data_IF_470065419473
#
_entry.id   IF_470065419473
#
_cell.length_a   1.000
_cell.length_b   1.000
_cell.length_c   1.000
_cell.angle_alpha   90.00
_cell.angle_beta   90.00
_cell.angle_gamma   90.00
#
_symmetry.space_group_name_H-M   'P 1'
#
loop_
_entity.id
_entity.type
_entity.pdbx_description
1 polymer ?
#
# COMPACT_ATOMS: atom_id res chain seq x y z
N UNK A 1 1.87 61.46 40.94
CA UNK A 1 1.74 60.33 41.15
C UNK A 1 0.10 60.88 40.95
N UNK A 2 -0.62 60.31 39.39
CA UNK A 2 -1.79 60.27 38.83
C UNK A 2 -1.56 59.29 37.87
N UNK A 3 -2.23 58.48 37.30
CA UNK A 3 -3.63 57.83 37.21
C UNK A 3 -4.32 58.30 35.73
N UNK A 4 -4.62 56.70 35.16
CA UNK A 4 -5.29 56.98 33.82
C UNK A 4 -4.81 56.62 32.82
N UNK A 5 -4.49 55.61 31.94
CA UNK A 5 -5.93 55.00 31.82
C UNK A 5 -5.84 53.81 30.28
N UNK A 6 -6.05 52.68 30.49
CA UNK A 6 -5.63 51.77 29.67
C UNK A 6 -7.47 51.45 28.36
N UNK A 7 -7.03 52.06 27.64
CA UNK A 7 -8.12 51.65 26.44
C UNK A 7 -7.98 50.73 25.52
N UNK A 8 -8.45 49.75 25.61
CA UNK A 8 -8.64 48.53 25.36
C UNK A 8 -9.75 49.05 23.85
N UNK A 9 -8.90 49.19 22.45
CA UNK A 9 -9.31 48.79 21.35
C UNK A 9 -10.16 47.29 20.98
N UNK A 10 -10.86 46.88 20.59
CA UNK A 10 -11.52 46.01 20.07
C UNK A 10 -11.24 46.20 18.23
N UNK A 11 -10.85 45.43 17.66
CA UNK A 11 -10.31 45.26 16.46
C UNK A 11 -11.23 44.50 15.43
N UNK A 12 -12.80 45.47 14.98
CA UNK A 12 -13.47 44.95 13.81
C UNK A 12 -12.89 43.91 12.92
N UNK A 13 -13.11 42.44 12.87
CA UNK A 13 -12.99 41.73 11.67
C UNK A 13 -13.88 42.23 10.40
N UNK A 14 -13.71 43.11 9.21
CA UNK A 14 -14.50 43.70 8.44
C UNK A 14 -14.82 41.89 7.33
N UNK A 15 -15.65 42.02 6.71
CA UNK A 15 -16.18 41.15 6.00
C UNK A 15 -14.71 40.71 4.95
N UNK A 16 -14.72 39.62 4.60
CA UNK A 16 -13.48 39.21 4.05
C UNK A 16 -13.96 39.36 2.75
N UNK A 17 -13.82 39.46 1.29
CA UNK A 17 -14.23 39.82 -0.41
C UNK A 17 -14.17 38.60 -0.69
N UNK A 18 -15.71 38.52 -1.14
CA UNK A 18 -15.79 36.68 -1.88
C UNK A 18 -14.84 36.79 -3.49
N UNK A 19 -14.86 35.64 -3.63
CA UNK A 19 -14.13 35.56 -4.82
C UNK A 19 -14.70 35.58 -6.07
N UNK A 20 -13.45 36.58 -7.39
CA UNK A 20 -13.81 36.79 -8.20
C UNK A 20 -14.84 36.17 -9.05
N UNK A 21 -15.68 36.83 -10.02
CA UNK A 21 -16.56 36.29 -11.07
C UNK A 21 -15.68 35.55 -11.67
N UNK A 22 -15.94 34.22 -12.35
CA UNK A 22 -15.06 33.38 -13.59
C UNK A 22 -14.99 34.16 -14.97
N UNK A 23 -13.94 34.05 -15.61
CA UNK A 23 -14.22 34.62 -17.43
C UNK A 23 -15.45 33.81 -17.93
N UNK A 24 -15.80 34.13 -19.04
CA UNK A 24 -16.96 34.06 -20.20
C UNK A 24 -15.71 33.33 -21.20
N UNK A 25 -16.13 32.03 -21.24
CA UNK A 25 -15.17 31.00 -22.03
C UNK A 25 -14.73 30.08 -22.14
N UNK A 26 -14.56 29.23 -20.09
CA UNK A 26 -13.93 28.71 -20.60
C UNK A 26 -14.96 26.97 -20.42
N UNK A 27 -14.35 26.17 -20.72
CA UNK A 27 -15.04 24.81 -21.48
C UNK A 27 -15.93 24.10 -20.12
N UNK A 28 -16.90 23.56 -20.49
CA UNK A 28 -17.82 22.84 -19.73
C UNK A 28 -17.17 21.91 -18.74
N UNK A 29 -17.00 22.31 -17.16
CA UNK A 29 -15.71 21.59 -16.42
C UNK A 29 -16.36 19.84 -16.60
N UNK A 30 -16.13 19.27 -16.78
CA UNK A 30 -16.07 17.64 -16.14
C UNK A 30 -16.65 17.69 -14.87
N UNK A 31 -18.36 16.54 -14.94
CA UNK A 31 -18.97 16.13 -13.55
C UNK A 31 -17.65 15.72 -12.46
N UNK A 32 -17.87 16.69 -11.23
CA UNK A 32 -17.22 15.99 -10.19
C UNK A 32 -17.17 14.66 -9.68
N UNK A 33 -16.64 14.26 -8.99
CA UNK A 33 -16.96 12.96 -8.11
C UNK A 33 -18.57 13.42 -7.51
N UNK A 34 -19.37 12.59 -7.40
CA UNK A 34 -20.70 12.77 -6.46
C UNK A 34 -20.32 13.83 -5.17
N UNK A 35 -21.05 14.60 -5.08
CA UNK A 35 -20.79 15.33 -4.13
C UNK A 35 -21.43 14.21 -2.68
N UNK A 36 -20.82 13.84 -1.70
CA UNK A 36 -21.36 12.93 -0.70
C UNK A 36 -22.23 13.63 -0.19
N UNK A 37 -23.46 12.86 -0.13
CA UNK A 37 -24.67 13.27 0.81
C UNK A 37 -24.69 12.88 1.51
N UNK A 38 -24.81 13.74 2.66
CA UNK A 38 -23.83 13.47 4.10
C UNK A 38 -24.86 12.24 4.63
N UNK A 39 -24.96 11.37 4.58
CA UNK A 39 -25.27 9.85 4.99
C UNK A 39 -25.62 10.60 6.38
N UNK A 40 -27.29 9.51 6.89
CA UNK A 40 -27.67 10.08 8.31
C UNK A 40 -26.55 9.51 9.39
N UNK A 41 -26.39 10.24 10.11
CA UNK A 41 -25.32 9.69 11.39
C UNK A 41 -26.20 8.83 12.19
N UNK A 42 -26.14 7.20 11.71
CA UNK A 42 -26.60 6.46 12.68
C UNK A 42 -25.79 6.26 13.33
N UNK A 43 -26.11 5.06 14.31
CA UNK A 43 -25.14 4.42 15.67
C UNK A 43 -24.01 3.85 14.67
N UNK A 44 -22.99 3.43 15.21
CA UNK A 44 -21.74 2.98 14.50
C UNK A 44 -22.57 1.37 14.74
N UNK A 45 -22.35 0.64 13.84
CA UNK A 45 -22.50 -0.65 13.82
C UNK A 45 -22.34 -1.96 14.38
N UNK A 46 -23.17 -2.04 15.50
CA UNK A 46 -23.25 -2.98 16.58
C UNK A 46 -22.82 -4.26 16.05
N UNK A 47 -21.62 -5.18 16.27
CA UNK A 47 -21.03 -6.27 16.47
C UNK A 47 -21.70 -7.32 15.43
N UNK A 48 -21.82 -6.68 14.43
CA UNK A 48 -21.11 -7.42 12.89
C UNK A 48 -19.99 -7.44 12.83
N UNK A 49 -19.79 -9.08 13.44
CA UNK A 49 -18.42 -9.96 13.42
C UNK A 49 -17.13 -9.62 11.68
N UNK A 50 -15.91 -9.77 12.28
CA UNK A 50 -15.16 -10.28 11.35
C UNK A 50 -15.95 -10.92 9.96
N UNK A 51 -15.91 -10.71 8.73
CA UNK A 51 -16.46 -11.10 7.87
C UNK A 51 -15.97 -12.32 7.16
N UNK A 52 -15.73 -13.15 8.28
CA UNK A 52 -14.92 -14.68 7.16
C UNK A 52 -15.64 -15.35 6.43
N UNK A 53 -16.64 -15.72 6.82
CA UNK A 53 -17.67 -16.33 5.87
C UNK A 53 -17.69 -15.79 4.33
N UNK A 54 -17.88 -14.45 4.39
CA UNK A 54 -17.91 -13.57 2.95
C UNK A 54 -16.67 -13.89 2.24
N UNK A 55 -15.19 -13.97 3.03
CA UNK A 55 -13.94 -14.20 2.21
C UNK A 55 -14.22 -15.61 1.94
N UNK A 56 -14.27 -16.23 2.45
CA UNK A 56 -14.45 -17.93 2.56
C UNK A 56 -14.91 -18.01 0.96
N UNK A 57 -16.29 -17.37 0.71
CA UNK A 57 -17.47 -17.42 -0.63
C UNK A 57 -16.46 -17.06 -1.17
N UNK A 58 -16.18 -16.02 -1.49
CA UNK A 58 -15.67 -14.87 -2.70
C UNK A 58 -14.44 -15.77 -3.11
N UNK A 59 -13.31 -16.58 -2.06
CA UNK A 59 -12.40 -17.42 -2.41
C UNK A 59 -12.48 -18.79 -3.27
N UNK A 60 -13.86 -19.22 -2.24
CA UNK A 60 -14.53 -20.36 -3.59
C UNK A 60 -14.88 -19.87 -4.81
N UNK A 61 -15.33 -18.89 -5.23
CA UNK A 61 -15.33 -18.11 -6.17
C UNK A 61 -14.69 -18.10 -7.12
N UNK A 62 -12.63 -17.72 -6.65
CA UNK A 62 -12.12 -17.86 -7.22
C UNK A 62 -11.40 -16.58 -7.21
N UNK A 63 -11.90 -15.26 -6.61
CA UNK A 63 -11.49 -14.18 -5.97
C UNK A 63 -9.91 -14.59 -5.70
N UNK A 64 -9.01 -13.78 -6.18
CA UNK A 64 -8.08 -13.17 -5.56
C UNK A 64 -8.01 -12.46 -4.30
N UNK A 65 -7.29 -12.41 -3.27
CA UNK A 65 -7.48 -11.66 -2.06
C UNK A 65 -7.64 -10.04 -1.91
N UNK A 66 -6.35 -9.73 -3.29
CA UNK A 66 -6.55 -7.59 -3.72
C UNK A 66 -8.22 -7.64 -4.06
N UNK A 67 -8.48 -8.41 -4.92
CA UNK A 67 -10.51 -8.58 -5.22
C UNK A 67 -11.10 -8.60 -4.01
N UNK A 68 -11.08 -9.98 -3.23
CA UNK A 68 -11.67 -9.64 -2.22
C UNK A 68 -11.52 -8.50 -1.24
N UNK A 69 -10.43 -7.47 -0.77
CA UNK A 69 -10.07 -6.95 0.09
C UNK A 69 -10.93 -5.61 -0.61
N UNK A 70 -10.56 -5.30 -1.98
CA UNK A 70 -11.72 -4.38 -2.49
C UNK A 70 -13.28 -4.50 -2.62
N UNK A 71 -13.95 -5.87 -2.48
CA UNK A 71 -15.48 -5.69 -2.19
C UNK A 71 -15.70 -5.94 -0.44
N UNK A 72 -14.79 -5.92 0.11
CA UNK A 72 -14.77 -5.81 1.76
C UNK A 72 -14.72 -4.00 2.05
N UNK A 73 -13.83 -3.49 1.29
CA UNK A 73 -13.52 -2.42 1.56
C UNK A 73 -15.01 -1.20 1.05
N UNK A 74 -15.56 -1.94 -0.25
CA UNK A 74 -17.03 -1.28 -0.46
C UNK A 74 -18.34 -1.48 0.26
N UNK A 75 -18.32 -2.83 0.84
CA UNK A 75 -19.02 -3.11 1.81
C UNK A 75 -18.93 -2.08 3.26
N UNK A 76 -17.63 -1.19 3.67
CA UNK A 76 -17.66 -0.72 4.57
C UNK A 76 -16.47 -1.05 5.43
N UNK A 77 -15.98 -2.32 5.41
CA UNK A 77 -15.29 -2.80 6.59
C UNK A 77 -13.97 -2.51 6.68
N UNK A 78 -13.13 -1.80 7.86
CA UNK A 78 -12.09 -1.40 8.27
C UNK A 78 -11.09 -2.51 7.25
N UNK A 79 -9.07 -2.05 7.04
CA UNK A 79 -8.27 -2.75 6.69
C UNK A 79 -8.33 -3.70 7.30
N UNK A 80 -8.41 -3.74 9.43
CA UNK A 80 -7.89 -4.31 10.27
C UNK A 80 -8.99 -5.47 10.49
N UNK A 81 -10.12 -5.17 10.19
CA UNK A 81 -11.13 -6.69 9.97
C UNK A 81 -11.05 -6.90 8.66
N UNK A 82 -10.89 -6.37 7.39
CA UNK A 82 -10.43 -7.51 6.53
C UNK A 82 -9.21 -8.07 6.59
N UNK A 83 -8.10 -7.80 7.16
CA UNK A 83 -6.76 -8.91 7.29
C UNK A 83 -7.22 -9.87 8.36
N UNK A 84 -7.83 -9.42 9.55
CA UNK A 84 -8.72 -10.50 10.31
C UNK A 84 -9.45 -11.40 9.97
N UNK A 85 -10.41 -10.68 8.94
CA UNK A 85 -11.02 -11.98 8.55
C UNK A 85 -10.34 -13.01 7.22
N UNK A 86 -9.96 -12.40 6.76
CA UNK A 86 -8.15 -13.00 5.80
C UNK A 86 -7.58 -14.13 6.46
N UNK A 87 -7.01 -13.80 7.71
CA UNK A 87 -6.11 -14.77 8.07
C UNK A 87 -6.69 -15.86 9.15
N UNK A 88 -8.07 -15.31 9.30
CA UNK A 88 -9.28 -16.32 10.00
C UNK A 88 -9.65 -17.26 9.38
N UNK A 89 -10.35 -17.03 7.70
CA UNK A 89 -10.74 -17.74 6.68
C UNK A 89 -9.83 -18.16 6.16
N UNK A 90 -8.18 -18.29 5.61
CA UNK A 90 -7.10 -19.45 5.28
C UNK A 90 -7.24 -20.30 6.52
N UNK A 91 -7.10 -19.77 8.21
CA UNK A 91 -7.57 -20.89 9.15
C UNK A 91 -8.65 -22.12 9.13
N UNK A 92 -10.14 -21.11 8.70
CA UNK A 92 -11.02 -22.02 8.95
C UNK A 92 -11.43 -22.66 7.49
N UNK A 93 -10.94 -22.17 6.43
CA UNK A 93 -11.01 -22.83 4.94
C UNK A 93 -9.76 -23.54 4.88
N UNK A 94 -9.00 -24.25 6.00
CA UNK A 94 -7.74 -24.71 5.62
C UNK A 94 -7.88 -26.02 6.05
N UNK A 95 -8.39 -26.54 4.82
CA UNK A 95 -8.59 -28.23 4.12
C UNK A 95 -8.81 -28.06 2.88
N UNK A 96 -7.99 -28.79 2.78
CA UNK A 96 -7.88 -28.91 0.86
C UNK A 96 -8.19 -27.54 -0.17
N UNK A 97 -6.79 -26.62 0.13
CA UNK A 97 -6.38 -25.44 -1.06
C UNK A 97 -4.52 -25.95 -1.16
N UNK A 98 -4.32 -26.53 -2.53
CA UNK A 98 -2.67 -26.75 -2.84
C UNK A 98 -2.16 -25.61 -2.51
N UNK A 99 -0.84 -26.04 -2.40
CA UNK A 99 0.01 -25.12 -2.70
C UNK A 99 0.72 -24.54 -4.25
N UNK A 100 0.71 -23.64 -4.53
CA UNK A 100 0.75 -23.33 -6.16
C UNK A 100 2.08 -23.88 -6.66
N UNK A 101 1.84 -24.84 -7.85
CA UNK A 101 2.73 -25.60 -8.39
C UNK A 101 3.66 -24.52 -9.36
N UNK A 102 4.58 -24.48 -9.77
CA UNK A 102 5.16 -23.34 -10.50
C UNK A 102 5.79 -24.21 -11.55
N UNK A 103 5.69 -24.62 -12.65
CA UNK A 103 6.27 -25.26 -13.77
C UNK A 103 4.76 -26.00 -14.21
N UNK A 104 5.05 -26.88 -15.07
CA UNK A 104 5.18 -26.18 -16.88
C UNK A 104 4.05 -26.39 -18.05
N UNK A 105 4.03 -26.06 -18.93
CA UNK A 105 5.37 -25.62 -20.20
C UNK A 105 4.40 -24.81 -20.94
N UNK A 106 4.95 -24.37 -22.17
CA UNK A 106 4.37 -24.02 -23.93
C UNK A 106 4.85 -22.87 -23.90
N UNK A 107 4.87 -22.22 -25.53
CA UNK A 107 6.24 -22.48 -26.04
C UNK A 107 7.27 -21.54 -26.12
N UNK A 108 8.25 -21.15 -26.80
CA UNK A 108 9.67 -20.06 -26.84
C UNK A 108 8.71 -19.31 -28.35
N UNK A 109 9.33 -18.17 -27.43
CA UNK A 109 9.92 -16.79 -28.05
C UNK A 109 10.60 -15.92 -27.23
N UNK A 110 11.76 -15.19 -28.25
CA UNK A 110 13.13 -14.95 -26.91
C UNK A 110 13.56 -13.37 -26.46
N UNK A 111 14.13 -13.73 -24.99
CA UNK A 111 14.91 -12.51 -24.64
C UNK A 111 14.19 -11.80 -24.57
N UNK A 112 14.36 -11.61 -22.80
CA UNK A 112 14.53 -10.18 -21.96
C UNK A 112 15.43 -10.81 -20.38
N UNK A 113 16.22 -10.34 -19.83
CA UNK A 113 16.98 -10.90 -18.32
C UNK A 113 15.90 -10.83 -17.28
N UNK A 114 16.33 -11.61 -16.73
CA UNK A 114 15.79 -12.12 -15.49
C UNK A 114 16.20 -11.23 -14.29
N UNK A 115 15.00 -10.25 -13.57
CA UNK A 115 14.66 -9.70 -11.84
C UNK A 115 14.77 -11.14 -10.88
N UNK A 116 15.57 -10.59 -9.52
CA UNK A 116 16.02 -11.53 -8.24
C UNK A 116 14.95 -11.09 -7.71
N UNK A 117 13.99 -11.84 -7.03
CA UNK A 117 12.87 -11.70 -6.17
C UNK A 117 13.56 -12.15 -5.09
N UNK A 118 13.29 -11.87 -3.25
CA UNK A 118 13.73 -12.63 -2.24
C UNK A 118 12.54 -13.55 -2.00
N UNK A 119 13.19 -14.77 -1.23
CA UNK A 119 11.98 -15.78 -0.94
C UNK A 119 11.19 -15.24 0.70
N UNK A 120 10.05 -15.72 0.46
CA UNK A 120 9.17 -15.80 1.40
C UNK A 120 9.46 -16.71 3.08
N UNK A 121 9.37 -16.30 4.26
CA UNK A 121 9.59 -16.97 5.73
C UNK A 121 8.40 -17.63 5.54
N UNK A 122 8.55 -19.15 6.38
CA UNK A 122 7.76 -20.34 6.36
C UNK A 122 7.61 -20.11 7.90
N UNK A 123 6.18 -20.26 7.92
CA UNK A 123 5.49 -20.99 9.62
C UNK A 123 5.73 -22.52 9.74
N UNK A 124 6.17 -22.62 11.68
CA UNK A 124 5.93 -23.99 12.19
C UNK A 124 4.53 -24.37 12.09
N UNK A 125 4.10 -25.42 11.88
CA UNK A 125 3.26 -26.05 12.50
C UNK A 125 2.63 -25.82 14.09
N UNK A 126 1.05 -26.07 14.47
CA UNK A 126 0.78 -25.99 16.02
C UNK A 126 1.09 -27.13 16.38
N UNK A 127 1.28 -27.42 17.60
CA UNK A 127 1.57 -28.47 18.85
C UNK A 127 0.34 -29.21 18.49
N UNK A 128 0.36 -30.31 19.23
CA UNK A 128 -1.15 -31.61 19.11
C UNK A 128 -1.53 -31.55 20.78
N UNK A 129 -2.98 -31.59 21.24
CA UNK A 129 -3.57 -31.73 22.09
C UNK A 129 -3.53 -32.86 22.76
N UNK A 130 -3.53 -32.74 24.11
CA UNK A 130 -3.24 -33.45 25.34
C UNK A 130 -4.20 -34.52 25.66
N UNK A 131 -4.39 -35.97 26.38
CA UNK A 131 -5.25 -36.76 26.39
C UNK A 131 -5.92 -36.51 27.67
N UNK A 132 -7.24 -36.27 27.76
CA UNK A 132 -7.68 -36.44 28.87
C UNK A 132 -7.97 -37.09 31.01
N UNK A 133 -8.07 -36.47 32.07
CA UNK A 133 -7.90 -37.12 32.81
C UNK A 133 -8.67 -38.33 33.61
N UNK A 134 -8.74 -39.02 33.80
CA UNK A 134 -9.49 -40.27 34.27
C UNK A 134 -9.60 -39.97 35.97
N UNK A 135 -11.01 -39.99 36.13
CA UNK A 135 -11.57 -39.31 38.08
C UNK A 135 -11.24 -41.05 38.42
N UNK A 136 -11.24 -41.22 39.97
CA UNK A 136 -11.12 -41.78 40.99
C UNK A 136 -12.38 -42.84 41.11
N UNK A 137 -12.26 -44.48 41.20
CA UNK A 137 -13.79 -44.98 41.89
C UNK A 137 -13.45 -44.99 43.67
N UNK A 138 -14.76 -45.20 43.73
CA UNK A 138 -14.92 -44.62 45.28
C UNK A 138 -15.50 -46.32 45.82
N UNK A 139 -15.05 -46.40 46.99
CA UNK A 139 -15.58 -47.55 47.55
C UNK A 139 -16.62 -47.50 48.14
N UNK A 140 -17.30 -48.83 49.77
CA UNK A 140 -16.91 -49.45 50.39
C UNK A 140 -17.79 -50.65 50.12
N UNK A 141 -17.34 -51.97 50.79
CA UNK A 141 -17.68 -52.23 52.51
C UNK A 141 -16.98 -52.57 53.00
N UNK A 142 -16.76 -52.29 54.54
CA UNK A 142 -16.92 -53.27 55.68
C UNK A 142 -16.04 -54.56 56.33
N UNK A 143 -15.18 -54.74 56.98
CA UNK A 143 -14.70 -55.42 58.21
C UNK A 143 -13.81 -55.61 58.96
N UNK A 144 -13.51 -55.79 60.36
CA UNK A 144 -12.44 -56.17 61.05
C UNK A 144 -12.00 -57.08 61.78
N UNK A 145 -10.82 -57.52 62.23
CA UNK A 145 -10.81 -58.07 63.46
C UNK A 145 -9.09 -57.90 63.92
N UNK A 146 -8.96 -57.30 65.32
CA UNK A 146 -7.38 -57.22 66.01
C UNK A 146 -6.76 -57.77 66.39
N UNK A 147 -5.83 -57.39 66.56
CA UNK A 147 -4.49 -57.83 67.25
C UNK A 147 -3.48 -56.83 67.83
N UNK A 148 -3.06 -57.12 68.93
CA UNK A 148 -1.48 -55.83 69.41
C UNK A 148 -0.16 -56.91 69.95
N UNK A 149 1.04 -56.07 70.61
CA UNK A 149 1.81 -55.72 69.57
C UNK A 149 3.44 -56.54 69.44
N UNK A 150 4.20 -55.78 68.92
CA UNK A 150 5.19 -55.58 69.47
C UNK A 150 6.13 -54.49 69.11
N UNK A 151 6.85 -53.83 69.88
CA UNK A 151 7.78 -52.56 69.42
C UNK A 151 9.49 -53.08 69.28
N UNK A 152 10.54 -52.36 69.36
CA UNK A 152 10.68 -51.19 69.18
C UNK A 152 11.56 -51.08 67.68
N UNK A 153 11.68 -50.56 66.52
CA UNK A 153 12.65 -49.74 65.88
C UNK A 153 12.64 -48.57 65.04
N UNK A 154 13.01 -47.87 65.08
CA UNK A 154 13.55 -46.55 64.44
C UNK A 154 14.84 -46.86 63.34
N UNK A 155 14.04 -46.75 62.23
CA UNK A 155 15.25 -45.66 61.34
C UNK A 155 14.64 -44.41 60.97
N UNK A 156 15.22 -42.90 61.54
CA UNK A 156 14.99 -41.28 60.88
C UNK A 156 15.14 -41.40 59.69
N UNK A 157 14.43 -41.66 58.93
CA UNK A 157 14.30 -40.50 57.42
C UNK A 157 12.87 -41.13 56.22
N UNK A 158 12.74 -39.72 56.32
CA UNK A 158 11.46 -39.23 55.40
C UNK A 158 12.11 -37.84 55.75
N UNK A 159 12.39 -37.70 54.63
CA UNK A 159 12.81 -35.96 54.72
C UNK A 159 13.58 -35.98 52.85
N UNK A 160 13.00 -35.99 51.82
CA UNK A 160 13.03 -36.49 50.53
C UNK A 160 12.21 -36.43 49.68
N UNK A 161 11.03 -36.62 50.02
CA UNK A 161 9.96 -36.71 48.94
C UNK A 161 9.15 -35.42 48.11
N UNK A 162 10.01 -34.22 49.11
CA UNK A 162 10.16 -33.13 48.03
C UNK A 162 11.06 -32.62 47.19
N UNK A 163 12.45 -32.89 47.46
CA UNK A 163 13.58 -32.79 47.18
C UNK A 163 13.62 -33.13 45.54
N UNK A 164 13.06 -34.18 45.08
CA UNK A 164 12.82 -34.47 43.80
C UNK A 164 11.84 -33.95 42.84
N UNK A 165 11.01 -33.51 43.65
CA UNK A 165 9.85 -32.91 42.87
C UNK A 165 10.27 -31.45 42.70
N UNK A 166 11.20 -30.52 43.75
CA UNK A 166 11.39 -29.46 43.45
C UNK A 166 12.56 -29.19 42.19
N UNK A 167 13.57 -30.14 42.60
CA UNK A 167 14.88 -30.54 41.56
C UNK A 167 14.04 -30.82 40.22
N UNK A 168 13.30 -31.04 39.88
CA UNK A 168 12.06 -32.09 38.61
C UNK A 168 11.42 -30.16 38.31
N UNK A 169 10.91 -29.84 39.01
CA UNK A 169 10.40 -28.28 38.20
C UNK A 169 11.72 -27.77 38.27
N UNK A 170 12.77 -27.34 38.83
CA UNK A 170 14.20 -27.02 38.32
C UNK A 170 14.54 -27.02 37.24
N UNK A 171 14.78 -28.37 37.24
CA UNK A 171 15.20 -28.30 35.98
C UNK A 171 14.25 -28.08 34.62
N UNK A 172 12.96 -28.64 34.79
CA UNK A 172 11.97 -28.27 33.94
C UNK A 172 11.69 -26.76 33.46
N UNK A 173 12.50 -25.93 34.51
CA UNK A 173 12.55 -24.29 34.45
C UNK A 173 13.37 -24.27 33.61
N UNK A 174 14.66 -24.42 34.21
CA UNK A 174 16.09 -23.70 33.46
C UNK A 174 16.02 -24.14 32.19
N UNK A 175 15.79 -25.52 31.66
CA UNK A 175 15.27 -26.21 30.56
C UNK A 175 14.69 -25.59 29.66
N UNK A 176 13.60 -24.94 30.08
CA UNK A 176 12.39 -24.29 29.35
C UNK A 176 12.87 -22.74 29.46
N UNK A 177 13.79 -22.23 30.24
CA UNK A 177 14.59 -20.78 30.12
C UNK A 177 15.52 -20.92 28.97
N UNK A 178 16.36 -21.80 29.42
CA UNK A 178 17.44 -21.49 28.51
C UNK A 178 17.07 -21.76 26.94
N UNK A 179 15.88 -22.58 26.47
CA UNK A 179 15.46 -22.72 24.89
C UNK A 179 14.31 -21.38 24.63
N UNK A 180 13.91 -20.90 25.59
CA UNK A 180 13.01 -19.45 24.90
C UNK A 180 14.12 -18.65 24.86
N UNK A 181 14.80 -18.58 26.05
CA UNK A 181 16.06 -17.63 25.93
C UNK A 181 16.91 -17.66 24.61
N UNK A 182 16.93 -18.89 24.15
CA UNK A 182 17.72 -18.80 22.80
C UNK A 182 16.91 -18.56 21.64
N UNK A 183 15.94 -18.65 22.28
CA UNK A 183 15.00 -18.69 20.96
C UNK A 183 14.72 -17.17 21.00
N UNK A 184 14.24 -16.09 21.96
CA UNK A 184 14.24 -14.96 22.09
C UNK A 184 15.14 -13.90 21.53
N UNK A 185 16.86 -14.52 21.90
CA UNK A 185 17.79 -14.03 21.55
C UNK A 185 17.94 -14.09 20.08
N UNK A 186 17.91 -15.45 19.59
CA UNK A 186 17.44 -15.84 17.90
C UNK A 186 16.73 -14.61 17.34
N UNK A 187 15.39 -14.35 17.62
CA UNK A 187 14.34 -13.70 17.31
C UNK A 187 14.96 -12.07 16.99
N UNK A 188 15.47 -11.77 18.33
CA UNK A 188 16.56 -10.38 18.61
C UNK A 188 17.32 -9.93 17.29
N UNK A 189 18.42 -11.03 17.29
CA UNK A 189 19.28 -11.02 16.06
C UNK A 189 18.60 -11.04 14.59
N UNK A 190 17.51 -11.89 14.60
CA UNK A 190 16.45 -11.72 12.90
C UNK A 190 15.86 -10.22 13.06
N UNK A 191 15.53 -9.55 14.08
CA UNK A 191 14.83 -8.33 14.02
C UNK A 191 16.12 -7.29 13.56
N UNK A 192 17.44 -7.56 14.37
CA UNK A 192 17.97 -6.68 14.30
C UNK A 192 18.88 -6.45 12.57
N UNK A 193 18.82 -7.76 12.26
CA UNK A 193 19.12 -8.03 10.59
C UNK A 193 18.31 -7.22 9.71
N UNK A 194 17.03 -7.57 9.90
CA UNK A 194 15.65 -6.55 9.55
C UNK A 194 15.73 -5.19 9.66
N UNK A 195 16.24 -4.51 10.83
CA UNK A 195 16.76 -3.02 11.02
C UNK A 195 18.09 -2.63 10.10
N UNK A 196 18.86 -3.24 10.31
CA UNK A 196 20.37 -2.82 9.32
C UNK A 196 19.70 -3.08 7.76
N UNK A 197 18.96 -4.08 7.49
CA UNK A 197 18.56 -4.03 6.06
C UNK A 197 17.61 -2.85 5.28
N UNK A 198 16.86 -2.65 6.61
CA UNK A 198 15.59 -1.17 6.56
C UNK A 198 16.90 -0.07 6.16
N UNK A 199 17.45 0.30 7.15
CA UNK A 199 18.33 1.76 6.82
C UNK A 199 19.00 1.49 5.78
N UNK A 200 19.41 0.34 5.18
CA UNK A 200 20.39 0.35 3.87
C UNK A 200 19.52 0.61 2.60
N UNK A 201 18.27 -0.03 3.25
CA UNK A 201 17.02 0.43 1.72
C UNK A 201 17.00 1.77 1.84
N UNK A 202 16.60 2.54 2.98
CA UNK A 202 16.41 3.79 2.99
C UNK A 202 17.52 4.62 2.53
N UNK A 203 18.23 4.58 3.08
CA UNK A 203 19.56 5.05 2.72
C UNK A 203 19.64 5.44 1.15
N UNK A 204 19.74 4.07 0.43
CA UNK A 204 19.69 3.72 -0.87
C UNK A 204 18.10 4.06 -2.20
N UNK A 205 17.24 4.89 -0.80
CA UNK A 205 16.25 5.14 -1.39
C UNK A 205 16.09 6.86 -1.49
N UNK A 206 16.64 7.38 -0.23
CA UNK A 206 17.05 8.91 -0.37
C UNK A 206 17.84 9.04 -1.55
N UNK A 207 18.98 8.60 -1.70
CA UNK A 207 19.81 8.80 -2.62
C UNK A 207 19.33 8.79 -4.47
N UNK A 208 17.89 7.85 -4.36
CA UNK A 208 17.74 8.20 -5.21
C UNK A 208 16.10 9.07 -5.67
N UNK A 209 16.11 9.36 -4.17
CA UNK A 209 15.30 10.84 -4.40
C UNK A 209 16.38 12.31 -5.06
N UNK A 210 17.21 12.05 -4.43
CA UNK A 210 18.42 13.49 -5.19
C UNK A 210 19.03 12.87 -6.02
N UNK A 211 19.03 11.83 -6.88
CA UNK A 211 19.16 11.59 -7.97
C UNK A 211 18.05 11.80 -8.79
N UNK A 212 16.69 11.09 -8.55
CA UNK A 212 15.42 11.95 -9.58
C UNK A 212 14.98 13.52 -9.73
N UNK A 213 15.70 13.80 -8.08
CA UNK A 213 15.58 15.76 -7.86
C UNK A 213 16.76 16.26 -9.09
N UNK A 214 17.73 15.53 -8.86
CA UNK A 214 18.64 16.25 -10.03
C UNK A 214 18.12 16.10 -11.47
N UNK A 215 18.36 15.19 -11.52
CA UNK A 215 17.32 15.07 -13.30
C UNK A 215 15.83 15.15 -13.32
N UNK A 216 15.28 15.69 -12.93
CA UNK A 216 14.11 16.41 -12.96
C UNK A 216 14.73 17.80 -13.36
N UNK A 217 15.77 18.69 -12.37
CA UNK A 217 15.93 19.80 -12.41
C UNK A 217 17.05 20.45 -13.60
N UNK A 218 17.38 18.93 -14.08
CA UNK A 218 18.20 18.90 -15.80
C UNK A 218 16.99 18.89 -16.75
N UNK A 219 15.87 18.19 -16.69
CA UNK A 219 15.02 18.08 -17.47
C UNK A 219 14.48 19.48 -17.20
N UNK A 220 14.16 20.39 -16.14
CA UNK A 220 13.48 22.14 -16.21
C UNK A 220 14.24 22.71 -17.53
N UNK A 221 15.47 22.70 -16.94
CA UNK A 221 16.41 23.09 -17.47
C UNK A 221 16.21 23.42 -19.50
N UNK A 222 16.23 21.56 -19.74
CA UNK A 222 16.01 21.21 -20.99
C UNK A 222 15.26 21.88 -21.58
N UNK A 223 14.14 21.25 -21.08
CA UNK A 223 12.48 21.84 -21.22
C UNK A 223 13.22 23.65 -21.76
N UNK A 224 13.10 24.19 -20.71
CA UNK A 224 13.21 25.90 -20.67
C UNK A 224 14.00 26.15 -21.84
N UNK A 225 15.05 25.67 -22.01
CA UNK A 225 15.70 25.69 -23.46
C UNK A 225 15.41 25.08 -24.46
N UNK A 226 14.60 24.62 -24.37
CA UNK A 226 13.93 23.92 -25.92
C UNK A 226 12.90 24.97 -25.81
N UNK A 227 11.72 25.59 -25.14
CA UNK A 227 11.04 26.33 -25.16
C UNK A 227 11.57 27.57 -25.92
N UNK A 228 12.70 28.62 -25.47
CA UNK A 228 13.47 29.30 -25.84
C UNK A 228 14.05 29.51 -27.48
N UNK A 229 14.21 28.27 -27.87
CA UNK A 229 14.98 27.55 -28.92
C UNK A 229 13.13 27.66 -29.76
N UNK A 230 12.18 27.37 -29.18
CA UNK A 230 11.08 27.44 -30.35
C UNK A 230 10.54 28.77 -30.29
N UNK A 231 10.56 29.23 -29.23
CA UNK A 231 9.74 30.87 -29.34
C UNK A 231 11.00 31.54 -30.71
N UNK A 232 12.42 31.48 -30.44
CA UNK A 232 13.09 32.19 -31.69
C UNK A 232 12.74 31.56 -33.30
N UNK A 233 12.76 30.09 -33.27
CA UNK A 233 12.32 29.64 -34.65
C UNK A 233 10.65 30.29 -35.02
N UNK A 234 10.25 30.51 -33.81
CA UNK A 234 8.56 30.99 -34.16
C UNK A 234 8.81 32.43 -34.65
N UNK A 235 9.73 33.07 -33.59
CA UNK A 235 10.28 34.42 -34.55
C UNK A 235 10.59 34.59 -35.63
N UNK A 236 11.51 33.68 -36.17
CA UNK A 236 12.62 33.71 -37.29
C UNK A 236 11.28 33.47 -38.39
N UNK A 237 10.66 32.31 -37.97
CA UNK A 237 9.41 32.11 -39.41
C UNK A 237 8.54 33.06 -39.29
N UNK A 238 8.29 33.92 -38.57
CA UNK A 238 7.22 35.07 -38.58
C UNK A 238 7.89 36.25 -39.23
N UNK A 239 8.98 36.20 -39.34
CA UNK A 239 10.02 36.72 -39.95
C UNK A 239 10.09 36.87 -41.51
N UNK A 240 10.24 35.68 -41.46
CA UNK A 240 10.04 34.58 -43.11
C UNK A 240 8.87 34.89 -43.76
N UNK A 241 7.74 34.23 -42.76
CA UNK A 241 6.59 34.34 -43.46
C UNK A 241 6.11 36.01 -43.97
N UNK A 242 6.63 36.90 -42.83
CA UNK A 242 6.32 38.51 -43.12
C UNK A 242 6.86 39.07 -44.98
N UNK A 243 8.31 38.30 -44.95
CA UNK A 243 9.33 38.43 -46.66
C UNK A 243 8.46 37.86 -47.27
N UNK A 244 7.73 36.68 -47.52
CA UNK A 244 6.84 36.01 -48.28
C UNK A 244 5.77 36.55 -48.82
N UNK A 245 5.03 36.94 -47.28
CA UNK A 245 3.88 37.98 -47.75
C UNK A 245 4.38 38.94 -48.81
N UNK A 246 5.67 40.05 -48.67
CA UNK A 246 5.97 41.13 -49.43
C UNK A 246 6.59 40.76 -50.76
N UNK A 247 6.89 39.18 -51.04
CA UNK A 247 7.37 39.12 -52.21
C UNK A 247 5.32 38.79 -52.62
N UNK A 248 4.64 38.17 -52.52
CA UNK A 248 3.54 37.54 -53.28
C UNK A 248 2.52 39.04 -53.26
N UNK A 249 2.66 40.21 -52.41
CA UNK A 249 1.99 41.13 -52.64
C UNK A 249 2.52 41.82 -54.26
N UNK A 250 3.84 42.06 -54.39
CA UNK A 250 4.71 42.05 -55.37
C UNK A 250 4.67 40.85 -56.31
N UNK A 251 4.05 39.84 -56.78
CA UNK A 251 4.22 38.71 -57.53
C UNK A 251 2.75 38.95 -57.92
N UNK A 252 1.49 39.20 -57.07
CA UNK A 252 -0.14 39.33 -57.34
C UNK A 252 -0.01 40.20 -58.54
N UNK A 253 0.42 41.66 -58.49
CA UNK A 253 0.06 42.67 -59.59
C UNK A 253 1.11 42.23 -61.01
N UNK A 254 2.32 41.66 -60.93
CA UNK A 254 2.93 40.83 -62.21
C UNK A 254 2.37 39.95 -62.59
N UNK A 255 1.92 39.10 -61.71
CA UNK A 255 0.51 37.94 -62.49
C UNK A 255 -0.75 38.69 -63.15
N UNK A 256 -1.39 38.93 -61.79
CA UNK A 256 -2.49 40.07 -62.90
C UNK A 256 -2.41 40.82 -64.65
N UNK A 257 -0.98 41.36 -64.32
CA UNK A 257 -0.80 41.93 -65.71
C UNK A 257 0.20 41.13 -66.57
N UNK A 258 0.68 39.98 -66.34
CA UNK A 258 1.32 39.17 -67.25
C UNK A 258 0.27 38.38 -68.18
N UNK A 259 -1.42 38.27 -67.51
CA UNK A 259 -2.25 37.71 -67.47
C UNK A 259 -3.12 38.25 -68.57
N UNK A 260 -3.21 39.77 -68.40
CA UNK A 260 -4.03 40.67 -69.04
C UNK A 260 -3.24 40.69 -70.09
N UNK A 261 -1.78 40.92 -70.14
CA UNK A 261 -0.73 40.65 -71.37
C UNK A 261 -0.93 39.53 -71.92
N UNK A 262 -1.74 38.22 -71.65
CA UNK A 262 -1.35 37.10 -72.58
C UNK A 262 -2.86 37.11 -73.45
N UNK A 263 -3.63 37.32 -72.33
CA UNK A 263 -5.24 38.06 -72.93
C UNK A 263 -5.20 39.04 -74.08
N UNK A 264 -4.78 39.78 -74.28
CA UNK A 264 -4.42 40.98 -75.02
C UNK A 264 -3.84 40.32 -76.42
N UNK A 265 -2.30 39.33 -76.07
CA UNK A 265 -1.98 38.81 -77.40
C UNK A 265 -2.90 37.18 -77.98
N UNK A 266 -3.72 37.00 -77.25
CA UNK A 266 -4.36 35.95 -77.44
C UNK A 266 -5.93 36.57 -78.56
N UNK A 267 -6.50 37.97 -78.02
CA UNK A 267 -7.46 38.56 -78.89
C UNK A 267 -7.07 38.85 -79.40
N UNK A 268 -5.98 39.79 -79.99
CA UNK A 268 -5.03 40.01 -81.52
C UNK A 268 -5.25 38.59 -82.35
N UNK A 269 -4.48 37.98 -81.75
CA UNK A 269 -3.99 36.53 -82.83
C UNK A 269 -5.67 35.42 -83.11
N UNK A 270 -6.77 36.17 -82.40
CA UNK A 270 -7.85 35.50 -82.81
C UNK A 270 -8.49 36.43 -83.33
N UNK A 271 -8.54 37.72 -83.68
CA UNK A 271 -8.60 39.14 -84.25
C UNK A 271 -8.05 39.09 -85.73
N UNK A 272 -7.00 38.41 -86.25
CA UNK A 272 -6.00 38.47 -87.05
C UNK A 272 -6.71 37.45 -88.37
N UNK A 273 -7.69 36.72 -88.46
CA UNK A 273 -8.51 35.47 -88.88
C UNK A 273 -9.81 36.01 -89.34
#
# INVERSE_FOLDING_TARGET
MALFGFGKKEGAKGPTPGPPPAPPGAPPVPPGPPTAKKAPTGPPPEEQGIPVDQVISMRQQGLTNNQVIQNLQRAGYSQQQIFDAMNQADIKGGVEASPPSYGEEAPANPMQPPTSGPPAPSQPPPPPSGPPPQGPPSGPPTGPPPGPPPQPQRPSQSAGSLSSTEEQIEQIAESIIDEKWTELVTNINKIISWKDKLESRMDAFDQKIDDLKADYDKLHEAVLGKIEQYDKNITNVGTEVKAMEKVFQKVLPAFQENINELGRVTKRLKGSK
#
